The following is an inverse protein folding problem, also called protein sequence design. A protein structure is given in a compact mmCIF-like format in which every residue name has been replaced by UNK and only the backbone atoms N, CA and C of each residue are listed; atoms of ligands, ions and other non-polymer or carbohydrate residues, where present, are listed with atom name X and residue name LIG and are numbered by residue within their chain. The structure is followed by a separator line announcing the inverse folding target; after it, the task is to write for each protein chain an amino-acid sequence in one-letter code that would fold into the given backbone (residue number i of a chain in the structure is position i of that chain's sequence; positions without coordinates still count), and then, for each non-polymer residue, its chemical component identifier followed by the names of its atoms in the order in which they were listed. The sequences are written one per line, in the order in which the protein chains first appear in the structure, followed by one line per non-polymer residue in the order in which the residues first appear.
data_IF_459835984605
#
_entry.id   IF_459835984605
#
_cell.length_a   1.000
_cell.length_b   1.000
_cell.length_c   1.000
_cell.angle_alpha   90.00
_cell.angle_beta   90.00
_cell.angle_gamma   90.00
#
_symmetry.space_group_name_H-M   'P 1'
#
loop_
_entity.id
_entity.type
_entity.pdbx_description
1 polymer ?
#
# COMPACT_ATOMS: atom_id res chain seq x y z
N UNK A 1 13.75 11.54 -7.99
CA UNK A 1 14.03 9.85 -7.97
C UNK A 1 12.77 9.46 -8.32
N UNK A 2 12.40 8.30 -8.94
CA UNK A 2 11.27 7.91 -9.30
C UNK A 2 11.36 5.96 -9.36
N UNK A 3 10.50 5.33 -9.07
CA UNK A 3 10.23 3.95 -8.70
C UNK A 3 9.89 3.30 -7.49
N UNK A 4 9.94 1.62 -7.44
CA UNK A 4 9.86 1.32 -6.13
C UNK A 4 11.65 1.34 -5.38
N UNK A 5 11.47 1.45 -3.99
CA UNK A 5 12.74 1.67 -3.22
C UNK A 5 11.92 0.20 -2.03
N UNK A 6 13.09 -0.27 -1.40
CA UNK A 6 12.82 -0.92 -0.30
C UNK A 6 14.29 -0.54 0.68
N UNK A 7 13.74 -0.98 1.92
CA UNK A 7 14.99 -1.46 3.12
C UNK A 7 14.61 -2.87 3.51
N UNK A 8 15.98 -3.31 4.22
CA UNK A 8 16.13 -4.82 4.67
C UNK A 8 16.64 -4.59 5.90
N UNK A 9 15.69 -5.38 6.90
CA UNK A 9 16.42 -5.67 8.08
C UNK A 9 17.09 -6.97 8.58
N UNK A 10 17.61 -7.44 9.09
CA UNK A 10 17.83 -8.74 9.16
C UNK A 10 17.76 -9.22 10.68
N UNK A 11 17.15 -10.26 11.36
CA UNK A 11 17.03 -10.74 12.61
C UNK A 11 17.15 -11.98 12.61
N UNK A 12 18.51 -12.58 12.98
CA UNK A 12 18.85 -14.33 13.04
C UNK A 12 18.61 -15.02 11.79
N UNK A 13 18.82 -14.16 10.54
CA UNK A 13 19.44 -14.68 9.34
C UNK A 13 17.52 -14.35 8.51
N UNK A 14 17.00 -14.02 9.04
CA UNK A 14 15.67 -13.67 8.63
C UNK A 14 15.57 -12.86 8.28
N UNK A 15 14.81 -12.20 7.01
CA UNK A 15 14.91 -10.86 5.72
C UNK A 15 13.77 -10.37 6.43
N UNK A 16 13.65 -8.95 7.29
CA UNK A 16 12.03 -8.26 7.01
C UNK A 16 12.66 -7.06 5.93
N UNK A 17 11.52 -7.19 5.05
CA UNK A 17 11.94 -5.80 4.07
C UNK A 17 10.54 -4.71 4.17
N UNK A 18 10.59 -3.72 3.71
CA UNK A 18 9.60 -2.80 4.07
C UNK A 18 10.00 -1.49 2.05
N UNK A 19 8.41 -1.72 1.60
CA UNK A 19 8.14 -1.79 0.19
C UNK A 19 8.00 0.04 0.34
N UNK A 20 8.37 0.80 -0.27
CA UNK A 20 7.45 2.34 -1.10
C UNK A 20 7.94 3.01 -2.25
N UNK A 21 7.15 3.87 -3.01
CA UNK A 21 7.48 4.36 -4.04
C UNK A 21 7.47 5.44 -4.01
N UNK A 22 8.25 6.13 -5.30
CA UNK A 22 8.24 7.70 -5.43
C UNK A 22 8.18 8.29 -6.77
N UNK A 23 6.91 8.92 -6.72
CA UNK A 23 6.63 9.25 -8.22
C UNK A 23 6.81 10.92 -8.18
N UNK A 24 6.65 11.74 -9.64
CA UNK A 24 6.48 13.14 -9.81
C UNK A 24 5.00 13.29 -9.31
N UNK A 25 5.68 14.28 -8.55
CA UNK A 25 3.97 14.84 -8.24
C UNK A 25 3.27 15.45 -9.25
N UNK A 26 3.73 15.67 -10.44
CA UNK A 26 3.15 16.47 -11.74
C UNK A 26 3.15 15.17 -12.88
N UNK A 27 2.97 13.96 -12.42
CA UNK A 27 2.48 12.55 -13.11
C UNK A 27 1.30 13.11 -13.67
N UNK A 28 1.10 12.13 -14.80
CA UNK A 28 0.22 12.47 -15.77
C UNK A 28 -1.33 11.85 -14.75
N UNK A 29 -1.25 10.78 -13.86
CA UNK A 29 -1.99 10.31 -13.05
C UNK A 29 -1.45 10.06 -11.36
N UNK A 30 -2.92 9.87 -10.60
CA UNK A 30 -2.06 9.92 -9.17
C UNK A 30 -2.86 8.56 -8.62
N UNK A 31 -2.28 7.91 -7.81
CA UNK A 31 -2.39 6.90 -7.39
C UNK A 31 -3.71 7.28 -6.50
N UNK A 32 -4.95 6.52 -5.95
CA UNK A 32 -5.56 7.02 -4.73
C UNK A 32 -5.20 6.17 -3.34
N UNK A 33 -4.21 5.80 -3.52
CA UNK A 33 -3.31 5.36 -2.29
C UNK A 33 -1.94 4.81 -2.88
N UNK A 34 -0.92 4.95 -1.87
CA UNK A 34 0.09 4.21 -1.94
C UNK A 34 0.24 2.86 -1.90
N UNK A 35 -0.55 2.28 -0.75
CA UNK A 35 -0.77 1.00 -1.15
C UNK A 35 -2.11 0.51 -0.44
N UNK A 36 -2.33 -0.58 -1.04
CA UNK A 36 -3.24 -1.49 -0.92
C UNK A 36 -3.52 -2.59 0.01
N UNK A 37 -4.18 -3.07 1.22
CA UNK A 37 -3.57 -4.64 1.58
C UNK A 37 -5.33 -4.89 1.21
N UNK A 38 -5.51 -6.30 1.47
CA UNK A 38 -6.52 -6.82 0.70
C UNK A 38 -6.28 -8.52 1.16
N UNK A 39 -7.75 -9.26 1.01
CA UNK A 39 -7.69 -10.58 1.85
C UNK A 39 -7.73 -11.27 0.63
N UNK A 40 -6.97 -12.83 0.58
CA UNK A 40 -7.23 -13.57 -0.74
C UNK A 40 -8.88 -14.07 -0.95
N UNK A 41 -9.56 -13.84 -2.33
CA UNK A 41 -10.37 -13.64 -2.32
C UNK A 41 -11.46 -12.37 -2.45
N UNK A 42 -10.53 -11.41 -2.20
CA UNK A 42 -11.26 -9.99 -2.01
C UNK A 42 -11.39 -9.33 -3.49
N UNK A 43 -12.71 -8.41 -3.89
CA UNK A 43 -12.92 -7.99 -4.67
C UNK A 43 -12.29 -6.54 -4.76
N UNK A 44 -11.09 -6.67 -5.62
CA UNK A 44 -10.30 -5.18 -5.52
C UNK A 44 -10.02 -4.18 -6.77
N UNK A 45 -10.59 -2.82 -6.42
CA UNK A 45 -10.54 -1.40 -7.38
C UNK A 45 -9.36 -0.66 -7.12
N UNK A 46 -8.40 -1.35 -7.93
CA UNK A 46 -6.75 -0.25 -8.23
C UNK A 46 -7.09 0.82 -8.58
N UNK A 47 -7.43 2.16 -8.44
CA UNK A 47 -7.79 3.28 -9.14
C UNK A 47 -7.03 4.22 -9.14
N UNK A 48 -6.66 5.42 -10.01
CA UNK A 48 -5.74 6.54 -10.53
C UNK A 48 -6.64 7.33 -11.04
N UNK A 49 -6.55 8.75 -10.35
CA UNK A 49 -7.27 9.68 -10.34
C UNK A 49 -6.40 10.54 -11.80
N UNK A 50 -6.47 10.65 -12.71
CA UNK A 50 -6.19 11.77 -13.97
C UNK A 50 -6.15 13.35 -13.96
N UNK A 51 -4.88 13.81 -13.88
CA UNK A 51 -4.39 15.10 -13.44
C UNK A 51 -4.07 15.39 -14.71
N UNK A 52 -3.89 14.84 -15.75
CA UNK A 52 -2.98 15.50 -16.83
C UNK A 52 -3.77 14.95 -18.04
N UNK A 53 -4.51 15.90 -18.71
CA UNK A 53 -5.98 16.03 -20.01
C UNK A 53 -4.31 15.46 -20.94
N UNK A 54 -4.39 14.34 -21.48
CA UNK A 54 -3.69 14.18 -22.78
C UNK A 54 -4.21 13.25 -24.17
N UNK A 55 -4.30 13.34 -24.98
CA UNK A 55 -4.66 12.87 -26.19
C UNK A 55 -3.99 11.95 -26.89
N UNK A 56 -3.87 11.09 -26.01
CA UNK A 56 -2.63 9.56 -25.78
C UNK A 56 -3.61 8.55 -25.26
N UNK A 57 -3.71 7.39 -25.42
CA UNK A 57 -4.10 6.26 -24.72
C UNK A 57 -3.27 6.10 -23.34
N UNK A 58 -3.98 5.83 -22.31
CA UNK A 58 -3.61 5.65 -21.03
C UNK A 58 -3.04 4.01 -21.07
N UNK A 59 -2.56 3.28 -20.21
CA UNK A 59 -1.55 2.26 -20.44
C UNK A 59 -1.66 1.79 -18.74
N UNK A 60 -1.88 0.87 -18.46
CA UNK A 60 -1.81 0.21 -16.87
C UNK A 60 -0.52 -1.21 -17.04
N UNK A 61 0.37 -1.14 -16.20
CA UNK A 61 1.60 -2.40 -15.69
C UNK A 61 1.12 -2.61 -14.77
N UNK A 62 2.21 -3.72 -14.09
CA UNK A 62 2.34 -4.97 -13.20
C UNK A 62 3.75 -5.17 -12.84
N UNK A 63 4.28 -4.69 -12.39
CA UNK A 63 5.66 -5.16 -11.87
C UNK A 63 6.52 -4.69 -13.78
N UNK A 64 5.99 -3.84 -14.11
CA UNK A 64 6.50 -3.66 -15.32
C UNK A 64 6.03 -4.19 -16.73
N UNK A 65 5.36 -5.56 -16.29
CA UNK A 65 4.63 -6.13 -17.06
C UNK A 65 2.89 -5.59 -17.50
N UNK A 66 2.98 -5.19 -19.39
CA UNK A 66 1.41 -4.77 -19.58
C UNK A 66 0.40 -5.87 -19.57
N UNK A 67 -0.67 -5.05 -18.72
CA UNK A 67 -1.84 -5.49 -18.28
C UNK A 67 -3.17 -4.69 -19.38
N UNK A 68 -3.17 -4.00 -19.34
CA UNK A 68 -3.89 -3.36 -20.35
C UNK A 68 -4.20 -2.12 -21.21
N UNK A 69 -4.56 -1.39 -22.03
CA UNK A 69 -4.42 -0.03 -22.58
C UNK A 69 -6.37 0.62 -22.75
N UNK A 70 -6.15 1.78 -22.04
CA UNK A 70 -7.78 2.28 -22.54
C UNK A 70 -7.25 3.43 -24.05
N UNK A 71 -7.99 3.47 -24.64
CA UNK A 71 -8.19 4.41 -26.18
C UNK A 71 -8.34 6.35 -25.43
N UNK A 72 -7.26 6.87 -26.64
CA UNK A 72 -7.18 8.15 -25.68
C UNK A 72 -8.72 8.51 -25.80
N UNK A 73 -9.33 8.47 -26.47
CA UNK A 73 -10.75 9.22 -26.84
C UNK A 73 -11.72 8.52 -25.44
N UNK A 74 -11.52 7.53 -24.72
CA UNK A 74 -12.40 6.97 -23.79
C UNK A 74 -11.78 6.73 -22.34
N UNK A 75 -10.49 7.93 -21.72
CA UNK A 75 -9.47 7.90 -21.34
C UNK A 75 -10.73 8.34 -19.68
N UNK A 76 -11.37 7.55 -18.79
CA UNK A 76 -11.90 8.01 -18.14
C UNK A 76 -11.10 9.28 -16.99
N UNK A 77 -12.03 9.64 -16.25
CA UNK A 77 -11.28 10.56 -14.96
C UNK A 77 -10.84 9.64 -13.61
N UNK A 78 -11.16 8.08 -13.68
CA UNK A 78 -10.75 7.62 -12.66
C UNK A 78 -10.26 6.61 -13.16
N UNK A 79 -9.09 6.12 -13.49
CA UNK A 79 -8.78 5.08 -14.14
C UNK A 79 -8.55 3.73 -13.79
N UNK A 80 -9.47 2.73 -13.68
CA UNK A 80 -9.44 1.29 -12.87
C UNK A 80 -9.48 0.18 -13.42
N UNK A 81 -8.75 -0.47 -12.65
CA UNK A 81 -8.18 -2.32 -12.53
C UNK A 81 -9.29 -2.66 -11.35
N UNK A 82 -10.64 -3.42 -12.10
CA UNK A 82 -11.10 -4.40 -10.94
C UNK A 82 -10.48 -5.75 -11.18
N UNK A 83 -10.39 -6.30 -9.70
CA UNK A 83 -9.59 -7.62 -9.59
C UNK A 83 -10.72 -8.52 -9.18
N UNK A 84 -11.29 -9.46 -9.56
CA UNK A 84 -12.40 -10.09 -8.87
C UNK A 84 -11.48 -11.25 -8.08
N UNK A 85 -12.10 -11.33 -6.88
CA UNK A 85 -11.23 -12.64 -6.18
C UNK A 85 -9.57 -12.48 -6.34
N UNK A 86 -9.16 -11.79 -6.06
CA UNK A 86 -7.69 -11.38 -5.77
C UNK A 86 -7.19 -12.49 -5.07
N UNK A 87 -5.84 -13.30 -5.98
CA UNK A 87 -5.22 -14.39 -5.58
C UNK A 87 -3.48 -13.51 -5.29
N UNK A 88 -3.21 -14.11 -4.18
CA UNK A 88 -1.51 -13.75 -3.73
C UNK A 88 -0.56 -13.40 -5.01
N UNK A 89 -0.78 -14.26 -6.33
CA UNK A 89 0.07 -13.73 -8.12
C UNK A 89 -0.38 -12.13 -8.50
N UNK A 90 -1.55 -12.06 -7.33
CA UNK A 90 -2.08 -10.63 -8.17
C UNK A 90 -1.32 -9.00 -7.43
N UNK A 91 -0.68 -9.40 -6.38
CA UNK A 91 -0.07 -8.34 -5.77
C UNK A 91 1.10 -7.78 -6.62
N UNK A 92 1.77 -6.52 -6.08
CA UNK A 92 2.57 -5.87 -6.50
C UNK A 92 2.79 -4.44 -7.32
N UNK A 93 3.41 -4.29 -7.53
CA UNK A 93 3.53 -2.58 -7.55
C UNK A 93 2.59 -2.43 -9.71
N UNK A 94 1.21 -1.72 -9.28
CA UNK A 94 0.47 -1.49 -10.42
C UNK A 94 0.83 0.44 -10.95
N UNK A 95 1.08 0.35 -12.10
CA UNK A 95 1.64 1.77 -12.87
C UNK A 95 0.57 2.26 -13.78
N UNK A 96 0.19 3.57 -14.04
CA UNK A 96 -0.46 4.02 -15.04
C UNK A 96 0.31 5.12 -15.96
N UNK A 97 0.52 5.58 -16.78
CA UNK A 97 0.38 6.45 -17.31
C UNK A 97 -0.01 6.45 -18.55
N UNK A 98 0.71 7.82 -19.51
CA UNK A 98 -0.42 7.50 -20.97
C UNK A 98 1.23 6.80 -21.97
N UNK A 99 0.94 6.44 -23.03
CA UNK A 99 1.85 5.94 -23.84
C UNK A 99 2.85 6.41 -24.32
N UNK A 100 2.79 7.84 -24.87
CA UNK A 100 4.23 8.11 -25.36
C UNK A 100 5.21 8.91 -23.66
N UNK A 101 4.10 8.27 -22.70
CA UNK A 101 4.96 8.57 -21.32
C UNK A 101 6.30 7.35 -20.88
N UNK A 102 6.88 7.77 -20.08
CA UNK A 102 7.92 6.38 -19.46
C UNK A 102 7.80 6.56 -17.62
N UNK A 103 8.53 5.76 -17.26
CA UNK A 103 8.64 5.13 -15.76
C UNK A 103 8.63 6.86 -15.12
N UNK A 104 9.45 7.63 -15.65
CA UNK A 104 9.45 8.93 -14.64
C UNK A 104 8.33 9.43 -14.53
N UNK A 105 7.42 9.39 -15.42
CA UNK A 105 6.10 9.95 -15.92
C UNK A 105 4.97 8.79 -15.12
N UNK A 106 5.08 7.90 -14.66
CA UNK A 106 4.11 6.76 -14.16
C UNK A 106 3.77 7.02 -12.81
N UNK A 107 2.42 6.69 -12.61
CA UNK A 107 1.84 6.96 -11.41
C UNK A 107 1.98 5.64 -10.92
N UNK A 108 2.60 5.09 -9.35
CA UNK A 108 2.25 3.93 -8.60
C UNK A 108 1.47 3.84 -7.70
N UNK A 109 1.02 2.26 -7.84
CA UNK A 109 0.41 2.12 -6.20
C UNK A 109 0.63 0.87 -6.25
N UNK A 110 0.77 0.08 -4.99
CA UNK A 110 1.29 -1.41 -4.66
C UNK A 110 -0.08 -2.24 -3.74
N UNK A 111 -0.34 -3.22 -4.56
CA UNK A 111 -1.12 -4.30 -3.98
C UNK A 111 -0.26 -5.22 -3.38
N UNK A 112 -0.87 -5.51 -1.95
CA UNK A 112 -0.47 -6.90 -1.15
C UNK A 112 -1.74 -7.69 -0.86
N UNK A 113 -1.53 -8.89 -1.58
CA UNK A 113 -2.83 -9.72 -1.30
C UNK A 113 -2.57 -10.81 -0.31
N UNK A 114 -2.67 -10.35 0.79
CA UNK A 114 -2.27 -11.77 2.08
C UNK A 114 -2.83 -13.40 1.46
N UNK A 115 -2.17 -13.80 2.07
CA UNK A 115 -1.73 -15.55 1.59
C UNK A 115 -3.62 -16.51 1.86
N UNK A 116 -4.03 -15.53 3.41
CA UNK A 116 -5.54 -16.15 4.12
C UNK A 116 -6.53 -15.37 3.51
N UNK A 117 -7.71 -15.73 3.75
CA UNK A 117 -8.89 -15.30 3.67
C UNK A 117 -9.03 -14.43 5.04
N UNK A 118 -9.81 -13.58 5.55
CA UNK A 118 -9.87 -12.26 6.24
C UNK A 118 -9.72 -13.23 7.93
N UNK A 119 -9.30 -12.92 9.08
CA UNK A 119 -9.45 -13.35 10.09
C UNK A 119 -8.48 -15.10 10.01
N UNK A 120 -8.04 -15.46 9.25
CA UNK A 120 -6.92 -16.34 9.26
C UNK A 120 -5.50 -15.74 9.01
N UNK A 121 -4.84 -17.10 9.37
CA UNK A 121 -3.56 -17.09 9.45
C UNK A 121 -2.98 -18.63 9.71
N UNK A 122 -1.86 -18.60 9.29
CA UNK A 122 -0.65 -19.96 9.47
C UNK A 122 -0.77 -21.00 8.08
N UNK A 123 0.41 -21.58 7.73
CA UNK A 123 0.64 -22.22 6.67
C UNK A 123 -0.30 -22.93 5.60
N UNK A 124 -1.72 -23.09 6.54
CA UNK A 124 -2.33 -23.93 5.83
C UNK A 124 -3.72 -22.70 5.63
N UNK A 125 -3.90 -21.64 6.46
CA UNK A 125 -4.89 -20.82 6.85
C UNK A 125 -5.62 -21.13 7.75
N UNK A 126 -5.33 -22.19 8.72
CA UNK A 126 -6.83 -22.91 9.76
C UNK A 126 -7.05 -22.21 10.91
N UNK A 127 -5.85 -21.20 11.21
CA UNK A 127 -5.56 -20.64 12.35
C UNK A 127 -6.21 -19.26 12.12
N UNK A 128 -7.26 -18.70 13.37
CA UNK A 128 -8.15 -17.51 13.55
C UNK A 128 -6.58 -16.97 14.21
N UNK A 129 -6.94 -14.95 13.25
CA UNK A 129 -6.25 -14.15 13.77
C UNK A 129 -6.55 -13.53 14.77
N UNK A 130 -5.67 -12.98 15.49
CA UNK A 130 -6.10 -11.84 16.49
C UNK A 130 -6.93 -10.91 16.22
N UNK A 131 -8.11 -10.25 16.98
CA UNK A 131 -8.57 -9.56 16.21
C UNK A 131 -7.53 -7.97 16.62
N UNK A 132 -7.67 -7.79 15.39
CA UNK A 132 -6.60 -5.87 15.12
C UNK A 132 -8.37 -5.25 15.33
N UNK A 133 -7.89 -4.22 16.04
CA UNK A 133 -8.83 -3.16 15.86
C UNK A 133 -7.53 -1.85 15.19
N UNK A 134 -8.48 -0.85 14.95
CA UNK A 134 -8.25 0.30 14.67
C UNK A 134 -7.02 0.58 13.65
N UNK A 135 -7.98 -0.26 12.59
CA UNK A 135 -7.08 -0.74 11.02
C UNK A 135 -5.82 -1.33 11.18
N UNK A 136 -5.54 -1.86 12.40
CA UNK A 136 -4.43 -3.29 12.52
C UNK A 136 -4.37 -4.34 11.33
N UNK A 137 -3.13 -5.00 10.66
CA UNK A 137 -3.35 -5.68 9.76
C UNK A 137 -3.16 -7.26 10.35
N UNK A 138 -3.25 -8.22 10.55
CA UNK A 138 -2.86 -9.69 10.53
C UNK A 138 -2.04 -9.90 9.89
N UNK A 139 -1.01 -10.57 10.65
CA UNK A 139 0.39 -10.96 9.93
C UNK A 139 -0.39 -12.20 9.72
N UNK A 140 -0.37 -13.10 8.82
CA UNK A 140 -0.56 -14.45 7.80
C UNK A 140 0.27 -15.67 8.70
N UNK A 141 1.42 -15.36 8.88
CA UNK A 141 2.67 -16.32 9.26
C UNK A 141 2.19 -16.30 10.64
N UNK A 142 2.38 -15.18 11.70
CA UNK A 142 2.35 -14.88 12.80
C UNK A 142 0.77 -15.07 13.91
N UNK A 143 -0.07 -14.66 12.86
CA UNK A 143 -1.43 -14.42 13.72
C UNK A 143 -1.32 -13.14 14.78
N UNK A 144 -0.30 -12.66 14.73
CA UNK A 144 -0.21 -11.12 15.73
C UNK A 144 -0.40 -9.59 14.91
N UNK A 145 -0.96 -8.92 15.09
CA UNK A 145 -1.20 -7.73 15.20
C UNK A 145 0.15 -6.78 14.44
N UNK A 146 -0.28 -6.29 13.07
CA UNK A 146 1.00 -5.01 12.50
C UNK A 146 -0.20 -3.70 12.93
N UNK A 147 0.36 -2.89 14.05
CA UNK A 147 -0.52 -1.41 14.21
C UNK A 147 -0.08 -0.48 13.87
N UNK A 148 -0.83 0.29 13.11
CA UNK A 148 -0.74 1.47 12.66
C UNK A 148 0.04 2.25 13.30
N UNK A 149 0.67 3.83 12.98
CA UNK A 149 1.39 4.59 13.62
C UNK A 149 0.62 5.33 14.71
N UNK A 150 0.89 5.43 15.71
CA UNK A 150 0.07 5.84 16.64
C UNK A 150 -0.53 5.07 17.75
N UNK A 151 -0.83 3.81 17.36
CA UNK A 151 -1.26 2.72 18.15
C UNK A 151 -0.89 1.51 18.64
N UNK A 152 -0.98 0.84 19.54
CA UNK A 152 0.06 -0.57 20.02
C UNK A 152 -0.58 -1.73 20.80
N UNK A 153 -0.07 -2.83 21.29
CA UNK A 153 -0.46 -3.51 22.19
C UNK A 153 -1.00 -5.10 21.14
N UNK A 154 -1.24 -6.04 21.63
CA UNK A 154 -1.55 -7.43 20.46
C UNK A 154 -2.85 -7.03 19.38
N UNK A 155 -3.80 -6.18 20.28
CA UNK A 155 -5.21 -5.96 19.25
C UNK A 155 -5.19 -4.82 18.68
N UNK A 156 -3.98 -3.62 18.91
CA UNK A 156 -3.72 -2.81 18.56
C UNK A 156 -4.95 -1.50 19.45
N UNK A 157 -5.78 -1.86 20.47
CA UNK A 157 -6.79 -1.46 20.54
C UNK A 157 -6.12 0.30 21.56
N UNK A 158 -4.56 0.34 21.75
CA UNK A 158 -4.13 1.25 23.40
C UNK A 158 -3.65 2.47 21.87
N UNK A 159 -4.32 3.65 21.90
CA UNK A 159 -3.79 4.32 21.59
C UNK A 159 -2.36 5.26 22.14
N UNK A 160 -1.40 5.73 21.33
CA UNK A 160 -0.02 5.73 21.87
C UNK A 160 -0.37 7.15 22.22
N UNK A 161 1.29 8.01 22.47
CA UNK A 161 1.46 9.54 23.35
C UNK A 161 1.13 10.45 22.16
N UNK A 162 0.55 11.42 21.97
CA UNK A 162 0.85 12.35 20.92
C UNK A 162 2.06 12.20 20.26
N UNK A 163 1.90 12.54 18.68
CA UNK A 163 3.01 12.35 17.74
C UNK A 163 4.27 11.31 18.36
N UNK A 164 4.03 10.34 18.65
CA UNK A 164 4.65 8.87 19.21
C UNK A 164 3.93 7.98 17.98
N UNK A 165 5.46 6.82 17.34
CA UNK A 165 5.21 6.11 16.70
C UNK A 165 6.02 5.06 16.71
N UNK A 166 6.01 3.35 16.64
CA UNK A 166 6.93 2.31 16.47
C UNK A 166 6.05 1.43 17.18
N UNK A 167 6.52 0.12 17.17
CA UNK A 167 5.94 -1.06 18.11
C UNK A 167 5.61 -0.53 19.05
N UNK A 168 6.11 -0.34 20.04
CA UNK A 168 6.06 0.50 21.35
C UNK A 168 6.22 1.80 21.47
N UNK A 169 5.85 2.79 20.56
CA UNK A 169 5.62 4.14 20.34
C UNK A 169 6.16 4.93 21.24
N UNK A 170 8.13 4.31 21.21
CA UNK A 170 9.29 5.28 21.70
C UNK A 170 9.66 6.57 20.85
N UNK A 171 9.64 6.16 19.37
CA UNK A 171 9.61 7.11 18.59
C UNK A 171 8.75 8.48 18.63
N UNK A 172 9.12 9.66 17.90
CA UNK A 172 8.86 10.63 18.03
C UNK A 172 8.71 11.05 16.63
N UNK A 173 7.80 12.08 16.06
CA UNK A 173 7.60 12.85 15.05
C UNK A 173 8.59 14.32 15.29
N UNK A 174 9.08 14.25 14.68
CA UNK A 174 10.26 15.62 14.79
C UNK A 174 9.73 17.22 14.47
N UNK A 175 8.51 16.81 13.68
CA UNK A 175 8.29 18.20 13.09
C UNK A 175 7.26 19.01 14.08
N UNK A 176 7.43 20.22 14.02
CA UNK A 176 6.33 21.39 14.84
C UNK A 176 5.01 20.92 14.73
N UNK A 177 4.64 20.25 13.94
CA UNK A 177 3.12 20.25 13.45
C UNK A 177 2.93 18.23 13.65
N UNK A 178 3.96 17.92 14.20
CA UNK A 178 4.01 16.29 14.54
C UNK A 178 4.64 15.34 13.00
N UNK A 179 3.31 14.63 12.51
CA UNK A 179 3.62 13.49 12.05
C UNK A 179 3.05 13.76 10.10
N UNK A 180 2.40 15.19 9.91
CA UNK A 180 1.95 15.69 8.73
C UNK A 180 2.24 15.38 7.63
N UNK A 181 3.47 15.27 7.90
CA UNK A 181 4.30 14.92 6.35
C UNK A 181 4.88 13.74 6.19
N UNK A 182 4.67 12.83 6.92
CA UNK A 182 5.54 11.81 7.03
C UNK A 182 4.60 10.75 6.50
N UNK A 183 4.78 10.24 5.68
CA UNK A 183 4.27 8.57 5.36
C UNK A 183 5.02 7.47 6.20
N UNK A 184 4.38 6.76 6.63
CA UNK A 184 4.88 5.29 6.88
C UNK A 184 4.80 4.12 6.55
N UNK A 185 5.34 3.23 6.40
CA UNK A 185 5.73 2.30 5.38
C UNK A 185 6.16 1.13 6.63
N UNK A 186 5.09 -0.24 6.49
CA UNK A 186 5.28 -1.21 7.96
C UNK A 186 5.95 -2.20 7.26
N UNK A 187 6.25 -3.63 8.35
CA UNK A 187 6.24 -5.03 7.29
C UNK A 187 5.00 -5.48 6.31
N UNK A 188 5.41 -6.06 5.58
CA UNK A 188 4.19 -6.65 5.22
C UNK A 188 2.98 -7.91 5.78
N UNK A 189 1.96 -7.97 6.04
CA UNK A 189 0.94 -7.37 5.41
C UNK A 189 0.61 -5.93 5.26
N UNK A 190 1.19 -5.18 6.00
CA UNK A 190 0.45 -3.81 6.28
C UNK A 190 0.70 -2.42 5.34
N UNK A 191 1.50 -2.97 4.83
CA UNK A 191 2.15 -1.50 4.00
C UNK A 191 2.07 -0.58 4.35
N UNK A 192 1.66 0.84 3.54
CA UNK A 192 1.67 2.33 3.80
C UNK A 192 0.92 3.34 4.32
N UNK A 193 0.75 4.00 5.39
CA UNK A 193 -0.08 4.64 5.74
C UNK A 193 0.51 5.73 6.27
N UNK A 194 -0.43 7.07 6.26
CA UNK A 194 0.11 8.20 7.00
C UNK A 194 -0.56 7.75 8.64
N UNK A 195 0.75 8.74 9.71
CA UNK A 195 0.25 8.65 11.32
C UNK A 195 -1.45 8.50 11.25
N UNK A 196 -2.16 8.19 12.82
CA UNK A 196 -3.02 8.73 12.93
C UNK A 196 -3.37 10.41 12.96
N UNK A 197 -4.75 10.47 12.46
CA UNK A 197 -5.03 12.04 12.57
C UNK A 197 -4.65 12.55 11.76
N UNK A 198 -4.19 11.75 10.49
CA UNK A 198 -4.21 12.33 8.87
C UNK A 198 -4.52 11.82 7.73
N UNK A 199 -4.93 12.52 6.66
CA UNK A 199 -5.21 11.67 5.52
C UNK A 199 -5.00 12.45 4.06
N UNK A 200 -4.98 11.99 3.08
CA UNK A 200 -4.62 12.66 1.84
C UNK A 200 -2.80 11.58 1.77
N UNK A 201 -2.52 11.96 0.26
CA UNK A 201 -0.77 11.92 -0.59
C UNK A 201 -0.20 13.41 -0.64
#
# INVERSE_FOLDING_TARGET
INGAYFCEGRVRGEAIRIRTMKMRQQASFLPATLTMTVDRGDNVNISFKKVLLKEEDAVIYKNGSFIHSVPRHEVPDILEVHLPHAQPQDAGVYSARYIGGNLFTSAFTRLIVRRCEAQKWGPECNRVCTVCMNNGVCHEDTGECICPPGFMGRTCEKACELHTFGRTCKERCSGPEGCKSYVFCLPDPYGCSCATGWQGL
#
